data_IF_169198265016
#
_entry.id   IF_169198265016
#
_cell.length_a   1.000
_cell.length_b   1.000
_cell.length_c   1.000
_cell.angle_alpha   90.00
_cell.angle_beta   90.00
_cell.angle_gamma   90.00
#
_symmetry.space_group_name_H-M   'P 1'
#
loop_
_entity.id
_entity.type
_entity.pdbx_description
1 polymer ?
#
# COMPACT_ATOMS: atom_id res chain seq x y z
N UNK A 1 11.07 -7.19 3.83
CA UNK A 1 9.73 -7.36 3.38
C UNK A 1 9.50 -6.25 2.62
N UNK A 2 8.93 -6.31 1.34
CA UNK A 2 8.51 -5.24 0.70
C UNK A 2 6.77 -5.00 -0.11
N UNK A 3 6.03 -4.29 -0.24
CA UNK A 3 4.87 -3.93 -1.22
C UNK A 3 5.04 -3.48 -2.18
N UNK A 4 3.96 -4.87 -2.47
CA UNK A 4 3.95 -4.69 -4.02
C UNK A 4 2.57 -4.18 -4.61
N UNK A 5 2.67 -3.14 -5.49
CA UNK A 5 1.08 -2.79 -5.73
C UNK A 5 1.34 -2.94 -7.25
N UNK A 6 -0.14 -3.55 -7.99
CA UNK A 6 -0.32 -4.18 -9.00
C UNK A 6 -1.90 -3.39 -9.94
N UNK A 7 -1.15 -3.30 -11.28
CA UNK A 7 -2.55 -2.03 -11.84
C UNK A 7 -2.32 -3.02 -13.43
N UNK A 8 -3.55 -3.32 -14.16
CA UNK A 8 -3.56 -2.93 -15.10
C UNK A 8 -4.64 -1.98 -16.14
N UNK A 9 -3.75 -1.02 -16.34
CA UNK A 9 -4.36 0.53 -16.47
C UNK A 9 -3.70 0.82 -17.84
N UNK A 10 -4.25 1.61 -18.72
CA UNK A 10 -3.51 2.28 -19.74
C UNK A 10 -2.31 2.91 -19.20
N UNK A 11 -2.07 3.61 -18.55
CA UNK A 11 -0.93 4.17 -17.85
C UNK A 11 -1.18 4.47 -16.48
N UNK A 12 0.21 4.63 -15.62
CA UNK A 12 0.54 4.70 -13.99
C UNK A 12 -0.15 6.22 -13.76
N UNK A 13 -1.37 6.42 -12.64
CA UNK A 13 -1.44 7.70 -12.45
C UNK A 13 -0.53 8.17 -11.23
N UNK A 14 -1.13 9.35 -10.65
CA UNK A 14 -0.12 9.60 -9.16
C UNK A 14 -0.76 9.58 -8.21
N UNK A 15 -2.28 9.08 -7.98
CA UNK A 15 -3.12 8.72 -7.33
C UNK A 15 -2.44 7.11 -7.22
N UNK A 16 -1.84 6.24 -8.05
CA UNK A 16 -1.38 4.91 -7.87
C UNK A 16 -0.01 4.93 -7.11
N UNK A 17 0.51 6.23 -7.11
CA UNK A 17 1.49 6.42 -6.02
C UNK A 17 1.21 6.69 -4.49
N UNK A 18 0.78 7.61 -4.55
CA UNK A 18 -0.18 8.27 -3.35
C UNK A 18 -0.24 7.12 -2.65
N UNK A 19 -1.42 5.96 -3.31
CA UNK A 19 -2.00 4.91 -2.83
C UNK A 19 -0.67 3.72 -2.26
N UNK A 20 0.50 3.43 -3.18
CA UNK A 20 1.29 3.31 -2.32
C UNK A 20 2.45 3.35 -1.18
N UNK A 21 2.85 5.12 -1.74
CA UNK A 21 3.11 6.07 -0.41
C UNK A 21 2.26 5.87 0.85
N UNK A 22 1.01 5.85 0.80
CA UNK A 22 -0.28 6.01 2.16
C UNK A 22 0.38 4.42 2.65
N UNK A 23 0.39 3.05 1.83
CA UNK A 23 0.48 1.85 2.61
C UNK A 23 2.19 2.23 3.00
N UNK A 24 3.25 2.72 2.66
CA UNK A 24 4.48 2.52 3.36
C UNK A 24 4.63 3.45 4.38
N UNK A 25 3.44 4.40 4.48
CA UNK A 25 3.33 5.46 6.09
C UNK A 25 3.24 4.44 6.88
N UNK A 26 1.74 3.64 6.66
CA UNK A 26 0.89 3.31 7.72
C UNK A 26 1.64 1.61 8.12
N UNK A 27 2.68 1.28 7.58
CA UNK A 27 3.33 -0.09 7.50
C UNK A 27 4.93 0.03 8.22
N UNK A 28 5.60 -1.22 8.55
CA UNK A 28 7.11 -0.97 9.15
C UNK A 28 8.05 -0.90 7.64
N UNK A 29 7.32 -1.26 6.58
CA UNK A 29 7.65 -1.68 4.94
C UNK A 29 8.69 -0.24 4.50
N UNK A 30 9.45 -0.07 4.08
CA UNK A 30 10.09 1.09 3.79
C UNK A 30 10.27 1.18 1.80
N UNK A 31 10.10 -0.41 1.25
CA UNK A 31 10.15 -0.46 0.11
C UNK A 31 8.89 -0.97 -0.53
N UNK A 32 8.59 0.00 -1.88
CA UNK A 32 7.06 -0.49 -2.26
C UNK A 32 7.65 -0.81 -4.01
N UNK A 33 7.33 -1.38 -4.32
CA UNK A 33 7.09 -1.59 -5.98
C UNK A 33 5.65 -1.28 -6.73
N UNK A 34 5.48 -0.85 -7.52
CA UNK A 34 4.29 -0.40 -8.63
C UNK A 34 4.70 -1.11 -10.34
N UNK A 35 4.04 -2.45 -10.28
CA UNK A 35 3.60 -2.69 -11.58
C UNK A 35 3.01 -2.31 -12.56
N UNK A 36 2.55 -2.02 -13.69
CA UNK A 36 1.34 -1.76 -14.30
C UNK A 36 1.77 -2.74 -15.50
N UNK A 37 0.59 -3.60 -15.73
CA UNK A 37 0.60 -4.79 -16.78
C UNK A 37 -0.19 -3.87 -17.58
N UNK A 38 -0.26 -2.51 -18.06
CA UNK A 38 -1.34 -2.10 -19.40
C UNK A 38 -0.62 -2.65 -20.33
N UNK A 39 -0.83 -2.00 -21.80
CA UNK A 39 -0.83 -2.17 -23.25
C UNK A 39 1.23 -1.75 -23.11
N UNK A 40 1.74 -0.91 -22.56
CA UNK A 40 2.94 -0.77 -21.92
C UNK A 40 3.69 -0.78 -20.63
N UNK A 41 4.37 -1.73 -20.36
CA UNK A 41 4.25 -1.94 -18.38
C UNK A 41 5.17 -0.95 -18.48
N UNK A 42 4.69 -0.79 -17.07
CA UNK A 42 5.60 0.45 -16.47
C UNK A 42 6.01 -0.45 -14.93
N UNK A 43 7.34 0.39 -14.64
CA UNK A 43 7.62 -0.09 -13.27
C UNK A 43 8.04 1.13 -12.65
N UNK A 44 7.69 1.39 -11.33
CA UNK A 44 8.34 2.26 -10.42
C UNK A 44 8.43 1.97 -8.57
N UNK A 45 9.70 2.18 -8.61
CA UNK A 45 10.28 1.98 -7.16
C UNK A 45 10.12 2.73 -6.36
N UNK A 46 9.35 2.79 -5.17
CA UNK A 46 9.41 3.83 -4.26
C UNK A 46 10.18 3.53 -2.58
N UNK A 47 10.49 4.35 -1.93
CA UNK A 47 10.87 4.07 -1.02
C UNK A 47 10.79 5.39 0.42
N UNK A 48 10.05 5.03 1.31
CA UNK A 48 9.94 5.78 2.57
C UNK A 48 10.41 5.43 3.58
N UNK A 49 11.19 5.88 4.30
CA UNK A 49 12.39 5.21 5.48
C UNK A 49 11.94 5.46 6.56
N UNK A 50 11.73 4.82 7.57
CA UNK A 50 10.93 4.48 8.83
C UNK A 50 11.13 6.19 9.83
N UNK A 51 12.77 6.38 9.43
CA UNK A 51 12.91 7.44 10.05
C UNK A 51 11.99 8.79 10.19
N UNK A 52 11.28 8.90 9.18
CA UNK A 52 10.70 10.04 8.72
C UNK A 52 8.85 9.94 8.98
N UNK A 53 8.67 8.64 9.79
CA UNK A 53 7.35 8.63 10.19
C UNK A 53 7.54 8.96 11.92
N UNK A 54 6.29 9.81 11.58
CA UNK A 54 5.52 10.31 13.20
C UNK A 54 4.41 9.23 13.59
N UNK A 55 5.27 7.91 14.49
CA UNK A 55 4.68 7.23 15.46
C UNK A 55 4.10 7.84 16.62
N UNK A 56 2.45 7.87 15.96
CA UNK A 56 1.75 8.40 17.25
C UNK A 56 1.83 6.77 17.75
N UNK A 57 2.00 6.46 18.81
CA UNK A 57 1.92 5.38 19.64
C UNK A 57 0.76 5.29 20.15
N UNK A 58 -0.44 4.67 19.26
CA UNK A 58 -1.64 4.42 19.65
C UNK A 58 -1.88 2.59 19.79
N UNK A 59 -1.79 2.48 20.88
CA UNK A 59 -1.34 0.72 21.23
C UNK A 59 -2.65 -0.57 20.60
N UNK A 60 -2.94 0.10 19.34
CA UNK A 60 -3.12 -1.06 18.33
C UNK A 60 -2.31 -1.53 17.08
N UNK A 61 -2.79 -2.61 16.75
CA UNK A 61 -1.80 -3.60 15.71
C UNK A 61 -2.09 -2.97 14.90
N UNK A 62 -1.31 -2.73 13.77
CA UNK A 62 -1.09 -2.38 12.60
C UNK A 62 -2.31 -2.74 11.96
N UNK A 63 -3.13 -1.89 11.43
CA UNK A 63 -4.68 -1.70 10.44
C UNK A 63 -4.46 -2.67 9.73
N UNK A 64 -3.67 -3.01 9.33
CA UNK A 64 -2.74 -3.95 7.88
C UNK A 64 -2.38 -4.96 8.11
N UNK A 65 -3.23 -5.50 9.03
CA UNK A 65 -2.99 -7.32 8.77
C UNK A 65 -4.10 -7.87 7.88
N UNK A 66 -3.80 -8.35 6.87
CA UNK A 66 -4.47 -9.09 5.76
C UNK A 66 -6.21 -8.99 5.75
N UNK A 67 -6.55 -8.89 4.54
CA UNK A 67 -7.48 -8.71 4.15
C UNK A 67 -8.51 -10.14 3.93
N UNK A 68 -8.65 -11.00 5.30
CA UNK A 68 -9.20 -11.96 5.55
C UNK A 68 -9.97 -12.17 6.24
N UNK A 69 -10.04 -10.62 7.19
CA UNK A 69 -11.02 -10.68 8.08
C UNK A 69 -11.94 -9.44 8.26
N UNK A 70 -12.35 -9.48 7.13
CA UNK A 70 -13.45 -8.42 6.40
C UNK A 70 -15.25 -9.16 6.50
N UNK A 71 -15.10 -10.31 6.81
CA UNK A 71 -16.12 -11.01 6.60
C UNK A 71 -17.65 -10.99 7.89
N UNK A 72 -16.73 -10.31 8.96
CA UNK A 72 -17.54 -10.20 10.22
C UNK A 72 -18.09 -8.51 10.66
N UNK A 73 -17.92 -7.72 9.86
CA UNK A 73 -18.14 -6.39 10.17
C UNK A 73 -19.42 -5.91 9.22
N UNK A 74 -20.15 -6.35 8.58
CA UNK A 74 -21.31 -6.15 8.06
C UNK A 74 -22.20 -6.76 8.66
N UNK A 75 -23.29 -5.91 8.73
CA UNK A 75 -24.61 -6.31 9.72
C UNK A 75 -25.21 -7.42 8.34
N UNK A 76 -26.00 -8.28 8.81
CA UNK A 76 -26.53 -9.18 7.08
C UNK A 76 -28.07 -8.11 7.14
N UNK A 77 -27.81 -7.13 6.56
CA UNK A 77 -29.25 -7.03 5.08
C UNK A 77 -29.65 -8.27 4.64
#
# INVERSE_FOLDING_TARGET
QVILEIKASECLRDENKAQLINYLKATDKEVGLLLNFGKIPEFKRMSFTNDRKKRFESETPNPCVSVESVSSVFPSV
#
